data_IF_059426433549
#
_entry.id   IF_059426433549
#
_cell.length_a   1.000
_cell.length_b   1.000
_cell.length_c   1.000
_cell.angle_alpha   90.00
_cell.angle_beta   90.00
_cell.angle_gamma   90.00
#
_symmetry.space_group_name_H-M   'P 1'
#
loop_
_entity.id
_entity.type
_entity.pdbx_description
1 polymer ?
#
# COMPACT_ATOMS: atom_id res chain seq x y z
N UNK A 1 10.22 -36.78 -18.00
CA UNK A 1 11.90 -35.76 -17.69
C UNK A 1 11.22 -34.56 -17.81
N UNK A 2 10.64 -33.77 -16.96
CA UNK A 2 11.39 -32.67 -15.81
C UNK A 2 11.37 -31.17 -16.42
N UNK A 3 9.98 -30.63 -15.97
CA UNK A 3 9.92 -29.28 -16.05
C UNK A 3 9.72 -28.79 -14.31
N UNK A 4 10.99 -28.49 -13.49
CA UNK A 4 10.90 -27.91 -12.49
C UNK A 4 10.28 -26.57 -13.12
N UNK A 5 9.24 -26.64 -11.97
CA UNK A 5 7.84 -25.53 -11.69
C UNK A 5 9.05 -24.58 -10.90
N UNK A 6 10.06 -23.82 -11.08
CA UNK A 6 10.17 -22.91 -10.32
C UNK A 6 9.03 -22.13 -10.12
N UNK A 7 9.10 -21.82 -8.31
CA UNK A 7 8.23 -21.35 -7.73
C UNK A 7 8.09 -19.66 -7.74
N UNK A 8 8.40 -20.00 -8.54
CA UNK A 8 8.17 -18.00 -8.65
C UNK A 8 6.67 -17.55 -8.88
N UNK A 9 6.37 -16.38 -8.66
CA UNK A 9 5.26 -15.67 -8.52
C UNK A 9 4.76 -15.06 -9.78
N UNK A 10 3.32 -15.37 -10.61
CA UNK A 10 3.37 -14.87 -11.92
C UNK A 10 3.16 -13.38 -11.98
N UNK A 11 3.62 -12.86 -12.94
CA UNK A 11 4.35 -11.82 -13.33
C UNK A 11 2.97 -11.14 -13.87
N UNK A 12 3.14 -9.70 -14.52
CA UNK A 12 2.63 -8.99 -15.21
C UNK A 12 2.61 -9.43 -16.53
N UNK A 13 4.12 -9.79 -17.16
CA UNK A 13 4.27 -10.72 -18.37
C UNK A 13 3.95 -12.14 -18.75
N UNK A 14 3.63 -12.60 -17.62
CA UNK A 14 3.36 -14.30 -17.64
C UNK A 14 1.30 -13.38 -18.21
N UNK A 15 1.22 -12.84 -17.66
CA UNK A 15 -0.36 -12.98 -17.89
C UNK A 15 -0.25 -12.55 -19.48
N UNK A 16 0.12 -11.34 -19.79
CA UNK A 16 0.73 -10.70 -21.54
C UNK A 16 0.56 -11.50 -22.41
N UNK A 17 1.75 -12.42 -22.04
CA UNK A 17 1.91 -13.92 -22.50
C UNK A 17 0.93 -14.82 -22.99
N UNK A 18 0.39 -15.23 -21.95
CA UNK A 18 -0.82 -16.56 -22.02
C UNK A 18 -2.16 -15.36 -22.34
N UNK A 19 -2.67 -14.34 -22.15
CA UNK A 19 -3.45 -13.69 -23.36
C UNK A 19 -2.98 -13.76 -24.28
N UNK A 20 -1.86 -12.91 -24.62
CA UNK A 20 -1.67 -12.46 -26.03
C UNK A 20 -1.66 -11.69 -26.56
N UNK A 21 -1.40 -10.77 -25.33
CA UNK A 21 -1.79 -9.36 -25.71
C UNK A 21 -0.54 -8.34 -24.83
N UNK A 22 -0.35 -7.23 -25.03
CA UNK A 22 1.16 -6.53 -24.39
C UNK A 22 0.43 -6.05 -23.32
N UNK A 23 1.72 -6.11 -22.20
CA UNK A 23 1.70 -5.74 -20.98
C UNK A 23 1.17 -4.10 -20.85
N UNK A 24 1.00 -3.45 -21.73
CA UNK A 24 0.41 -1.91 -22.04
C UNK A 24 -1.20 -2.17 -21.51
N UNK A 25 -1.57 -3.81 -22.26
CA UNK A 25 -2.74 -3.57 -22.78
C UNK A 25 -3.68 -4.05 -21.11
N UNK A 26 -2.25 -5.14 -20.34
CA UNK A 26 -2.62 -5.72 -18.76
C UNK A 26 -2.68 -4.54 -17.93
N UNK A 27 -1.74 -3.96 -18.36
CA UNK A 27 -1.81 -2.73 -17.26
C UNK A 27 -3.07 -1.84 -17.63
N UNK A 28 -3.93 -1.56 -18.78
CA UNK A 28 -5.04 -1.10 -18.79
C UNK A 28 -5.92 -1.18 -18.32
N UNK A 29 -6.11 -2.92 -18.29
CA UNK A 29 -7.26 -3.54 -17.58
C UNK A 29 -7.23 -3.70 -16.05
N UNK A 30 -5.84 -3.81 -15.35
CA UNK A 30 -5.86 -3.54 -13.53
C UNK A 30 -5.99 -2.00 -13.58
N UNK A 31 -5.95 -0.82 -14.31
CA UNK A 31 -6.59 0.47 -13.83
C UNK A 31 -7.96 1.02 -14.36
N UNK A 32 -8.96 -0.25 -15.06
CA UNK A 32 -10.50 -0.39 -15.25
C UNK A 32 -10.08 0.64 -16.52
N UNK A 33 -9.06 1.16 -17.07
CA UNK A 33 -9.26 1.80 -18.49
C UNK A 33 -10.16 0.38 -19.91
N UNK A 34 -10.65 0.51 -19.87
CA UNK A 34 -11.54 -0.55 -21.21
C UNK A 34 -12.24 0.08 -22.07
N UNK A 35 -11.66 1.33 -22.24
CA UNK A 35 -12.22 2.02 -23.55
C UNK A 35 -11.84 1.85 -24.51
N UNK A 36 -10.94 1.28 -24.77
CA UNK A 36 -9.73 0.66 -25.90
C UNK A 36 -9.58 -1.14 -25.69
N UNK A 37 -10.65 -1.77 -25.18
CA UNK A 37 -10.72 -3.48 -24.57
C UNK A 37 -11.93 -3.94 -25.43
N UNK A 38 -11.73 -5.07 -26.20
CA UNK A 38 -13.10 -5.59 -27.09
C UNK A 38 -13.36 -6.27 -25.36
N UNK A 39 -14.81 -6.70 -25.11
CA UNK A 39 -15.10 -7.18 -24.51
C UNK A 39 -14.84 -8.77 -23.83
N UNK A 40 -14.47 -9.52 -25.39
CA UNK A 40 -13.52 -10.60 -25.59
C UNK A 40 -12.32 -10.60 -25.00
N UNK A 41 -11.51 -9.46 -24.98
CA UNK A 41 -10.49 -9.32 -24.39
C UNK A 41 -10.47 -9.45 -23.12
N UNK A 42 -11.50 -8.79 -22.85
CA UNK A 42 -11.66 -8.08 -21.15
C UNK A 42 -11.91 -9.61 -20.38
N UNK A 43 -12.54 -10.25 -21.05
CA UNK A 43 -13.17 -11.93 -20.34
C UNK A 43 -11.96 -12.80 -20.73
N UNK A 44 -11.36 -12.66 -21.85
CA UNK A 44 -10.26 -13.07 -21.58
C UNK A 44 -8.53 -13.05 -20.14
N UNK A 45 -8.62 -11.89 -20.11
CA UNK A 45 -7.63 -11.32 -18.94
C UNK A 45 -8.32 -11.64 -18.13
N UNK A 46 -9.18 -11.46 -17.29
CA UNK A 46 -10.01 -12.03 -16.06
C UNK A 46 -9.93 -13.51 -16.03
N UNK A 47 -10.19 -14.69 -16.83
CA UNK A 47 -9.92 -15.91 -16.80
C UNK A 47 -8.41 -16.13 -16.47
N UNK A 48 -7.35 -15.47 -17.44
CA UNK A 48 -6.32 -16.34 -17.05
C UNK A 48 -5.71 -15.55 -15.87
N UNK A 49 -5.62 -13.89 -15.30
CA UNK A 49 -5.49 -13.70 -13.93
C UNK A 49 -5.94 -14.79 -12.71
N UNK A 50 -7.13 -15.25 -13.30
CA UNK A 50 -7.50 -16.33 -11.75
C UNK A 50 -7.34 -18.02 -12.36
N UNK A 51 -7.00 -18.04 -13.62
CA UNK A 51 -6.06 -19.37 -13.87
C UNK A 51 -5.00 -19.04 -13.32
N UNK A 52 -4.29 -18.43 -13.36
CA UNK A 52 -2.65 -18.19 -13.00
C UNK A 52 -2.29 -17.62 -11.34
N UNK A 53 -3.49 -17.19 -10.74
CA UNK A 53 -3.70 -16.98 -9.54
C UNK A 53 -2.65 -15.68 -9.45
N UNK A 54 -3.11 -14.81 -10.62
CA UNK A 54 -1.54 -13.46 -10.52
C UNK A 54 -2.41 -12.11 -9.57
N UNK A 55 -1.82 -11.46 -8.74
CA UNK A 55 -2.06 -10.58 -8.05
C UNK A 55 -1.11 -9.59 -8.54
N UNK A 56 -2.05 -8.11 -8.74
CA UNK A 56 -0.94 -6.88 -9.14
C UNK A 56 -0.15 -6.38 -7.60
N UNK A 57 1.35 -6.67 -7.84
CA UNK A 57 2.00 -6.20 -7.11
C UNK A 57 1.85 -4.74 -6.71
N UNK A 58 1.07 -3.96 -5.77
CA UNK A 58 0.72 -2.77 -5.72
C UNK A 58 2.75 -2.20 -4.94
N UNK A 59 3.44 -2.89 -4.53
CA UNK A 59 4.57 -2.05 -4.40
C UNK A 59 5.62 -2.01 -5.51
N UNK A 60 5.30 -2.69 -6.53
CA UNK A 60 5.93 -3.20 -7.86
C UNK A 60 5.34 -1.76 -8.89
N UNK A 61 4.40 -1.26 -8.76
CA UNK A 61 3.42 -0.79 -9.15
C UNK A 61 4.01 1.12 -8.56
N UNK A 62 3.79 1.10 -7.48
CA UNK A 62 4.17 2.46 -6.45
C UNK A 62 5.90 2.63 -7.01
N UNK A 63 6.87 1.68 -7.25
CA UNK A 63 7.85 2.29 -7.92
C UNK A 63 8.04 3.07 -9.16
N UNK A 64 6.97 2.61 -10.12
CA UNK A 64 6.93 3.34 -11.71
C UNK A 64 5.76 4.20 -11.24
N UNK A 65 4.63 3.98 -10.06
CA UNK A 65 3.83 5.54 -9.91
C UNK A 65 4.39 6.46 -8.83
N UNK A 66 3.84 7.56 -9.19
CA UNK A 66 4.36 8.42 -7.86
C UNK A 66 3.66 8.55 -6.71
N UNK A 67 2.52 7.50 -6.65
CA UNK A 67 1.51 7.29 -5.46
C UNK A 67 1.71 5.92 -5.08
N UNK A 68 1.59 5.47 -4.03
CA UNK A 68 1.31 4.29 -3.87
C UNK A 68 -0.10 3.75 -3.51
N UNK A 69 -1.03 4.43 -3.32
CA UNK A 69 -2.38 4.41 -2.71
C UNK A 69 -2.55 3.36 -1.26
N UNK A 70 -1.56 3.99 -0.24
CA UNK A 70 -1.24 3.30 0.84
C UNK A 70 -1.13 5.01 2.25
N UNK A 71 -1.88 4.64 3.04
CA UNK A 71 -1.42 5.34 4.14
C UNK A 71 -1.15 4.75 5.82
N UNK A 72 -0.06 5.30 5.53
CA UNK A 72 0.80 4.59 7.03
C UNK A 72 -0.04 5.67 8.40
N UNK A 73 -0.11 4.43 9.99
CA UNK A 73 -0.75 5.38 10.94
C UNK A 73 -0.03 4.21 12.04
N UNK A 74 0.76 5.22 12.35
CA UNK A 74 1.57 4.74 13.75
C UNK A 74 0.54 5.36 14.91
N UNK A 75 0.41 4.51 15.88
CA UNK A 75 -0.45 4.53 17.57
C UNK A 75 0.13 3.66 18.07
N UNK A 76 -0.14 4.81 19.50
CA UNK A 76 0.60 4.92 20.55
C UNK A 76 0.51 2.94 21.13
N UNK A 77 -0.97 3.27 21.25
CA UNK A 77 -1.13 1.70 21.86
C UNK A 77 -2.68 1.47 21.69
N UNK A 78 -2.23 0.09 20.79
CA UNK A 78 -3.62 -0.30 19.64
C UNK A 78 -4.71 -0.76 21.09
N UNK A 79 -4.53 -0.97 22.34
CA UNK A 79 -4.92 -1.70 23.69
C UNK A 79 -6.08 -0.16 23.96
N UNK A 80 -5.90 0.70 23.64
CA UNK A 80 -6.84 2.11 23.99
C UNK A 80 -7.96 2.21 23.41
N UNK A 81 -9.22 2.31 23.99
CA UNK A 81 -10.21 2.09 23.36
C UNK A 81 -9.96 2.92 22.16
N UNK A 82 -10.02 4.33 22.86
CA UNK A 82 -9.63 5.72 21.68
C UNK A 82 -9.19 5.39 19.88
N UNK A 83 -7.72 4.58 20.27
CA UNK A 83 -6.99 4.25 18.88
C UNK A 83 -8.10 3.03 18.10
N UNK A 84 -9.00 2.36 18.78
CA UNK A 84 -9.78 1.55 18.11
C UNK A 84 -11.22 2.22 17.46
N UNK A 85 -10.88 3.25 17.95
CA UNK A 85 -12.07 4.21 17.39
C UNK A 85 -11.65 4.88 16.23
N UNK A 86 -10.31 5.69 16.45
CA UNK A 86 -9.25 6.36 15.31
C UNK A 86 -9.56 5.69 13.98
N UNK A 87 -8.78 4.03 14.16
CA UNK A 87 -8.61 3.24 13.58
C UNK A 87 -9.85 3.17 12.40
N UNK A 88 -10.38 2.62 13.13
CA UNK A 88 -12.24 2.41 12.43
C UNK A 88 -12.41 3.92 11.59
N UNK A 89 -12.56 4.72 11.83
CA UNK A 89 -12.59 6.20 11.13
C UNK A 89 -11.85 6.82 10.31
N UNK A 90 -10.47 6.29 10.22
CA UNK A 90 -9.24 6.65 8.94
C UNK A 90 -9.96 4.89 8.14
N UNK A 91 -10.04 4.50 8.59
CA UNK A 91 -10.12 3.30 7.51
C UNK A 91 -11.46 3.09 6.75
N UNK A 92 -12.68 3.93 7.29
CA UNK A 92 -13.78 4.13 6.43
C UNK A 92 -13.57 4.98 5.44
N UNK A 93 -12.87 6.26 5.72
CA UNK A 93 -12.36 7.41 4.91
C UNK A 93 -11.85 6.63 3.45
N UNK A 94 -10.24 5.49 4.22
CA UNK A 94 -9.69 5.04 3.17
C UNK A 94 -10.39 4.41 2.38
N UNK A 95 -11.67 3.69 2.55
CA UNK A 95 -11.80 2.81 1.93
C UNK A 95 -12.93 3.13 0.87
N UNK A 96 -13.73 4.34 1.05
CA UNK A 96 -14.02 5.27 -0.13
C UNK A 96 -13.40 5.89 -0.73
N UNK A 97 -12.02 6.04 -0.57
CA UNK A 97 -10.33 6.57 -1.46
C UNK A 97 -9.93 5.64 -2.08
N UNK A 98 -10.29 4.20 -1.57
CA UNK A 98 -9.31 2.86 -2.59
C UNK A 98 -7.85 3.50 -1.69
N UNK A 99 -7.56 3.54 -0.69
CA UNK A 99 -6.61 3.92 0.14
C UNK A 99 -6.73 2.18 0.68
N UNK A 100 -5.26 2.17 1.28
CA UNK A 100 -5.09 0.98 1.85
C UNK A 100 -4.43 1.79 3.43
N UNK A 101 -4.77 1.05 4.53
CA UNK A 101 -4.38 1.38 5.26
C UNK A 101 -3.40 0.51 6.25
N UNK A 102 -2.05 1.14 6.77
CA UNK A 102 -0.91 0.44 6.90
C UNK A 102 -1.31 0.79 8.45
N UNK A 103 -1.01 -0.26 9.44
CA UNK A 103 -1.14 0.52 10.80
C UNK A 103 -0.28 -0.66 11.83
N UNK A 104 0.76 0.61 12.40
CA UNK A 104 1.42 0.07 13.31
C UNK A 104 1.41 0.66 14.95
N UNK A 105 1.59 -1.08 15.89
CA UNK A 105 1.52 -0.03 17.34
C UNK A 105 3.10 0.13 17.78
N UNK A 106 2.83 1.39 18.84
CA UNK A 106 4.09 1.99 19.39
C UNK A 106 4.08 0.93 20.38
N UNK A 107 3.23 0.34 21.71
CA UNK A 107 3.05 0.46 22.20
C UNK A 107 3.93 1.15 23.75
N UNK A 108 3.07 2.28 23.36
CA UNK A 108 3.69 3.57 24.18
C UNK A 108 5.21 3.46 24.59
N UNK A 109 6.11 3.15 23.44
CA UNK A 109 7.46 3.11 23.18
C UNK A 109 8.14 4.36 22.37
N UNK A 110 8.72 5.26 22.78
CA UNK A 110 9.09 5.99 21.58
C UNK A 110 9.93 5.71 21.03
N UNK A 111 10.77 4.35 21.24
CA UNK A 111 11.79 3.96 20.33
C UNK A 111 11.17 2.96 19.10
N UNK A 112 10.28 2.48 19.44
CA UNK A 112 8.94 1.88 18.73
C UNK A 112 8.32 2.15 17.87
N UNK A 113 7.72 3.57 18.35
CA UNK A 113 7.41 4.48 17.18
C UNK A 113 8.31 4.94 16.24
N UNK A 114 9.67 5.11 16.44
CA UNK A 114 10.67 5.82 15.36
C UNK A 114 10.97 4.50 14.54
N UNK A 115 11.05 2.98 14.92
CA UNK A 115 10.92 2.13 14.06
C UNK A 115 9.66 2.11 13.32
N UNK A 116 8.80 1.69 13.84
CA UNK A 116 7.20 1.91 12.56
C UNK A 116 7.48 2.95 12.04
N UNK A 117 7.41 4.47 12.01
CA UNK A 117 7.07 5.21 11.17
C UNK A 117 8.51 4.97 9.85
N UNK A 118 9.79 4.63 10.39
CA UNK A 118 10.63 4.27 9.38
C UNK A 118 10.02 3.09 8.79
N UNK A 119 9.92 2.08 9.25
CA UNK A 119 9.70 0.98 8.40
C UNK A 119 8.24 1.47 7.50
N UNK A 120 7.11 2.40 8.02
CA UNK A 120 6.15 2.65 6.97
C UNK A 120 6.45 3.54 6.00
N UNK A 121 7.31 3.88 5.74
CA UNK A 121 8.07 4.73 4.85
C UNK A 121 8.94 3.94 4.28
N UNK A 122 9.88 3.07 4.37
CA UNK A 122 10.27 1.98 3.72
C UNK A 122 9.10 1.22 2.99
N UNK A 123 8.00 1.14 3.22
CA UNK A 123 6.82 0.74 2.72
C UNK A 123 6.11 1.21 1.75
N UNK A 124 6.82 2.88 1.60
CA UNK A 124 6.68 3.62 0.54
C UNK A 124 5.00 4.48 0.65
N UNK A 125 4.66 4.30 1.72
CA UNK A 125 3.10 5.14 2.36
C UNK A 125 3.44 6.38 1.70
N UNK A 126 2.07 6.78 1.20
CA UNK A 126 2.27 8.20 0.35
C UNK A 126 2.21 9.43 1.55
N UNK A 127 1.58 9.25 2.73
CA UNK A 127 1.68 10.17 4.01
C UNK A 127 1.47 9.23 5.02
N UNK A 128 1.35 10.02 6.45
CA UNK A 128 1.46 9.53 7.65
C UNK A 128 0.33 10.12 8.37
N UNK A 129 -0.13 9.00 9.19
CA UNK A 129 -1.01 9.33 10.39
C UNK A 129 -0.11 9.28 11.70
N UNK A 130 0.11 9.69 12.62
CA UNK A 130 0.71 9.71 13.89
C UNK A 130 0.30 10.28 15.34
N UNK A 131 -0.69 8.88 16.04
CA UNK A 131 -0.83 9.25 17.17
C UNK A 131 0.51 8.82 18.28
N UNK A 132 0.74 10.07 18.24
CA UNK A 132 2.30 10.08 19.07
C UNK A 132 2.36 9.59 20.37
N UNK A 133 3.09 8.98 21.05
CA UNK A 133 3.96 8.83 22.26
C UNK A 133 4.00 9.52 23.20
N UNK A 134 3.95 10.85 22.31
CA UNK A 134 4.93 11.49 23.44
C UNK A 134 6.63 11.68 23.48
N UNK A 135 7.85 13.02 23.68
CA UNK A 135 8.85 12.25 23.30
C UNK A 135 9.33 12.52 22.44
N UNK A 136 8.94 12.18 20.96
CA UNK A 136 9.23 12.25 19.72
C UNK A 136 9.26 13.91 18.64
N UNK A 137 8.87 14.56 19.34
CA UNK A 137 8.00 15.86 18.72
C UNK A 137 9.39 16.66 18.47
N UNK A 138 10.31 16.40 18.66
CA UNK A 138 11.68 17.30 17.96
C UNK A 138 12.38 15.97 17.23
N UNK A 139 12.41 14.99 17.07
CA UNK A 139 12.38 13.90 15.96
C UNK A 139 11.57 13.73 14.73
N UNK A 140 10.11 14.02 14.98
CA UNK A 140 9.52 14.33 14.07
C UNK A 140 9.16 15.61 13.19
N UNK A 141 9.39 16.76 14.05
CA UNK A 141 9.97 18.16 13.52
C UNK A 141 11.01 17.99 12.38
N UNK A 142 12.15 17.58 12.60
CA UNK A 142 13.19 17.06 11.73
C UNK A 142 13.15 16.50 10.98
N UNK A 143 12.44 15.25 11.12
CA UNK A 143 11.89 14.81 9.80
C UNK A 143 11.10 15.24 8.63
N UNK A 144 10.07 15.99 9.29
CA UNK A 144 9.64 16.85 8.36
C UNK A 144 10.38 17.42 7.64
N UNK A 145 11.56 18.13 7.72
CA UNK A 145 12.22 18.83 7.55
C UNK A 145 13.29 17.94 6.08
N UNK A 146 13.55 16.81 6.53
CA UNK A 146 14.24 16.08 5.73
C UNK A 146 13.70 15.68 4.19
N UNK A 147 14.50 14.87 3.23
CA UNK A 147 14.05 14.79 1.52
C UNK A 147 13.21 14.48 1.48
N UNK A 148 12.36 13.04 2.06
CA UNK A 148 11.00 12.47 2.09
C UNK A 148 9.90 13.05 2.27
N UNK A 149 9.43 14.30 1.35
CA UNK A 149 8.18 15.18 1.45
C UNK A 149 7.09 14.35 1.71
N UNK A 150 7.03 13.08 2.58
CA UNK A 150 5.46 12.74 3.04
C UNK A 150 5.10 13.41 3.60
N UNK A 151 3.74 13.72 3.34
CA UNK A 151 2.60 14.40 4.27
C UNK A 151 2.85 13.46 5.55
N UNK A 152 2.73 14.22 6.76
CA UNK A 152 2.31 13.74 8.13
C UNK A 152 1.66 14.65 8.95
N UNK A 153 0.22 13.79 9.45
CA UNK A 153 -0.89 14.15 10.47
C UNK A 153 -0.48 14.02 11.83
N UNK A 154 0.00 14.76 12.99
CA UNK A 154 -0.27 14.54 14.21
C UNK A 154 -1.50 14.57 14.53
N UNK A 155 -1.89 13.40 15.56
CA UNK A 155 -2.64 13.50 16.46
C UNK A 155 -2.57 13.52 17.75
N UNK A 156 -2.25 14.47 18.49
CA UNK A 156 -2.34 14.74 19.38
C UNK A 156 -2.96 13.88 20.85
N UNK A 157 -2.45 13.39 22.03
CA UNK A 157 -3.42 12.54 23.01
C UNK A 157 -3.31 13.98 24.08
N UNK A 158 -4.81 14.26 24.00
CA UNK A 158 -5.83 14.73 25.35
C UNK A 158 -5.09 13.97 26.28
#
# INVERSE_FOLDING_TARGET
MNASKTNRKPSMGDVAEAVGVSKTTISRYLHGEYAYMSSETKARIEQVINELGYRPNRMAQGLKATVSHMVGVSIADVGNPFSSLLIKGIQEECRERDVQLLVSDSNNSPEFERANIESLLDAQVDGLIVNTVGNNDAWLSEFHGRRNRKPVVMLDRI
#
